data_IF_509652951109
#
_entry.id   IF_509652951109
#
_cell.length_a   1.000
_cell.length_b   1.000
_cell.length_c   1.000
_cell.angle_alpha   90.00
_cell.angle_beta   90.00
_cell.angle_gamma   90.00
#
_symmetry.space_group_name_H-M   'P 1'
#
loop_
_entity.id
_entity.type
_entity.pdbx_description
1 polymer ?
#
# COMPACT_ATOMS: atom_id res chain seq x y z
N UNK A 1 -6.84 -3.13 15.29
CA UNK A 1 -6.39 -1.93 14.19
C UNK A 1 -5.42 -2.20 13.37
N UNK A 2 -5.52 -1.44 12.08
CA UNK A 2 -4.99 -1.35 10.96
C UNK A 2 -3.92 -0.21 11.35
N UNK A 3 -2.21 -0.86 11.62
CA UNK A 3 -1.56 0.30 12.11
C UNK A 3 -1.23 1.47 10.34
N UNK A 4 -1.38 0.76 9.50
CA UNK A 4 -0.53 1.69 8.30
C UNK A 4 -1.74 2.54 8.18
N UNK A 5 -3.24 2.68 8.50
CA UNK A 5 -3.88 3.37 8.40
C UNK A 5 -4.10 4.58 9.38
N UNK A 6 -3.45 4.54 10.37
CA UNK A 6 -2.59 5.48 11.35
C UNK A 6 -1.63 6.24 10.61
N UNK A 7 -0.92 5.85 9.55
CA UNK A 7 0.66 6.39 9.23
C UNK A 7 0.17 7.17 7.74
N UNK A 8 -0.87 6.81 7.16
CA UNK A 8 -1.15 7.10 5.91
C UNK A 8 -1.46 8.60 5.95
N UNK A 9 -3.01 8.58 7.45
CA UNK A 9 -3.64 9.87 7.76
C UNK A 9 -2.49 10.46 9.00
N UNK A 10 -1.34 10.80 9.19
CA UNK A 10 -0.36 11.32 9.70
C UNK A 10 0.62 12.03 8.34
N UNK A 11 0.88 11.01 7.54
CA UNK A 11 1.51 11.80 6.54
C UNK A 11 0.48 12.57 5.05
N UNK A 12 -0.81 12.20 4.98
CA UNK A 12 -1.47 13.13 4.60
C UNK A 12 -1.74 14.40 5.35
N UNK A 13 -1.58 14.34 6.64
CA UNK A 13 -1.71 15.53 7.14
C UNK A 13 -0.93 16.42 7.18
N UNK A 14 0.99 15.85 7.27
CA UNK A 14 1.97 16.21 6.93
C UNK A 14 2.29 16.69 5.69
N UNK A 15 1.68 16.10 4.42
CA UNK A 15 1.75 16.79 2.99
C UNK A 15 0.54 18.09 2.82
N UNK A 16 -0.45 18.07 3.61
CA UNK A 16 -1.55 18.77 3.52
C UNK A 16 -1.12 20.48 4.68
N UNK A 17 -0.57 19.60 5.73
CA UNK A 17 0.35 20.95 5.98
C UNK A 17 1.79 21.82 5.29
N UNK A 18 2.22 20.95 4.46
CA UNK A 18 3.39 21.66 3.26
C UNK A 18 2.72 22.45 2.19
N UNK A 19 1.18 21.69 1.90
CA UNK A 19 0.81 22.77 0.90
C UNK A 19 0.14 24.02 1.37
N UNK A 20 -0.60 23.66 2.33
CA UNK A 20 -0.41 25.59 3.16
C UNK A 20 0.34 26.10 3.82
N UNK A 21 1.57 25.82 3.78
CA UNK A 21 2.51 26.61 4.54
C UNK A 21 3.16 28.06 4.00
N UNK A 22 2.77 28.88 4.86
CA UNK A 22 3.06 30.23 4.31
C UNK A 22 4.76 31.00 4.23
N UNK A 23 5.56 30.23 5.16
CA UNK A 23 7.17 30.51 5.41
C UNK A 23 7.76 29.13 5.51
N UNK A 24 9.04 28.94 5.57
CA UNK A 24 9.56 28.23 5.61
C UNK A 24 9.78 27.41 6.87
N UNK A 25 9.61 27.66 8.22
CA UNK A 25 9.39 27.12 9.23
C UNK A 25 8.06 26.02 9.07
N UNK A 26 7.44 26.82 9.02
CA UNK A 26 6.10 25.84 8.66
C UNK A 26 6.63 24.43 7.78
N UNK A 27 7.04 24.92 6.47
CA UNK A 27 7.09 24.03 5.56
C UNK A 27 8.24 22.86 6.41
N UNK A 28 9.27 23.54 7.12
CA UNK A 28 10.08 22.62 8.08
C UNK A 28 9.76 21.50 9.08
N UNK A 29 8.72 22.15 9.82
CA UNK A 29 7.65 21.42 10.55
C UNK A 29 6.82 20.52 9.93
N UNK A 30 6.46 20.46 8.78
CA UNK A 30 5.42 19.63 7.68
C UNK A 30 6.51 18.48 7.21
N UNK A 31 7.94 18.98 7.07
CA UNK A 31 9.22 17.83 6.58
C UNK A 31 9.53 16.93 7.46
N UNK A 32 9.52 17.63 8.74
CA UNK A 32 10.04 16.95 10.03
C UNK A 32 8.92 15.71 10.48
N UNK A 33 7.60 16.24 10.41
CA UNK A 33 6.64 15.31 10.84
C UNK A 33 6.34 14.21 9.81
N UNK A 34 6.49 14.49 8.21
CA UNK A 34 6.83 13.84 7.68
C UNK A 34 7.90 12.08 7.69
N UNK A 35 9.10 12.93 8.38
CA UNK A 35 10.08 11.93 8.44
C UNK A 35 9.73 11.13 9.43
N UNK A 36 9.29 12.05 10.35
CA UNK A 36 9.01 11.37 11.49
C UNK A 36 8.74 9.68 11.62
N UNK A 37 6.85 10.09 11.08
CA UNK A 37 6.17 9.01 10.41
C UNK A 37 7.12 7.96 9.65
N UNK A 38 7.80 8.34 8.39
CA UNK A 38 8.72 6.99 7.68
C UNK A 38 9.78 6.71 8.62
N UNK A 39 10.17 7.38 9.96
CA UNK A 39 11.66 7.07 10.78
C UNK A 39 10.80 5.42 11.51
N UNK A 40 9.24 5.85 12.39
CA UNK A 40 8.70 4.62 12.60
C UNK A 40 8.60 3.60 11.95
N UNK A 41 8.39 4.16 10.61
CA UNK A 41 7.79 2.97 9.60
C UNK A 41 8.77 1.98 9.68
N UNK A 42 10.08 2.27 9.46
CA UNK A 42 11.41 2.06 8.93
C UNK A 42 11.72 0.48 10.63
N UNK A 43 11.33 0.94 11.72
CA UNK A 43 11.47 -0.17 12.37
C UNK A 43 10.46 -0.72 12.12
N UNK A 44 9.67 -1.16 11.32
CA UNK A 44 9.13 -2.01 11.26
C UNK A 44 9.35 -2.81 10.07
N UNK A 45 10.61 -2.59 9.91
CA UNK A 45 11.52 -3.71 8.51
C UNK A 45 10.80 -3.35 6.70
N UNK A 46 11.53 -3.87 6.28
CA UNK A 46 11.69 -3.64 4.82
C UNK A 46 10.31 -3.78 4.36
N UNK A 47 10.03 -4.68 4.33
CA UNK A 47 8.67 -5.70 4.22
C UNK A 47 7.19 -4.95 4.91
N UNK A 48 7.55 -4.52 5.41
CA UNK A 48 5.91 -3.11 6.04
C UNK A 48 6.41 -1.52 5.33
N UNK A 49 7.68 -1.48 5.36
CA UNK A 49 7.88 0.27 3.96
C UNK A 49 7.06 -0.10 2.61
N UNK A 50 7.89 -1.08 2.13
CA UNK A 50 7.21 -1.51 0.74
C UNK A 50 5.79 -1.35 0.90
N UNK A 51 4.94 -2.61 1.98
CA UNK A 51 3.61 -2.87 1.37
C UNK A 51 2.86 -1.30 1.77
N UNK A 52 3.58 -0.64 3.06
CA UNK A 52 2.98 0.94 3.55
C UNK A 52 2.98 1.87 1.77
N UNK A 53 4.11 1.56 0.58
CA UNK A 53 4.12 2.47 -0.30
C UNK A 53 2.58 1.55 -0.97
N UNK A 54 2.85 0.93 -1.49
CA UNK A 54 1.84 0.18 -1.68
C UNK A 54 0.65 0.25 -1.02
N UNK A 55 -0.05 0.53 0.22
CA UNK A 55 -0.88 1.02 0.71
C UNK A 55 -1.31 2.90 0.47
N UNK A 56 -0.41 3.32 0.71
CA UNK A 56 -0.57 4.82 0.43
C UNK A 56 -0.81 5.00 -1.12
N UNK A 57 -0.56 4.54 -2.07
CA UNK A 57 -0.99 4.27 -3.26
C UNK A 57 -2.65 3.98 -3.53
N UNK A 58 -3.00 3.01 -2.83
CA UNK A 58 -4.04 2.48 -3.03
C UNK A 58 -5.26 3.56 -2.15
N UNK A 59 -4.67 3.91 -1.26
CA UNK A 59 -5.65 4.85 -0.54
C UNK A 59 -5.86 6.13 -0.99
N UNK A 60 -4.78 6.54 -1.94
CA UNK A 60 -4.79 7.77 -2.73
C UNK A 60 -5.45 7.23 -3.80
N UNK A 61 -5.59 6.29 -4.45
CA UNK A 61 -6.49 5.76 -5.65
C UNK A 61 -7.85 5.71 -5.21
N UNK A 62 -8.19 5.89 -3.72
CA UNK A 62 -9.68 5.54 -4.00
C UNK A 62 -10.33 4.06 -3.36
N UNK A 63 -9.10 3.06 -3.23
CA UNK A 63 -9.43 1.96 -3.02
C UNK A 63 -9.61 1.04 -1.64
N UNK A 64 -10.02 0.29 -1.28
CA UNK A 64 -10.46 -0.14 0.63
C UNK A 64 -9.24 -0.78 0.69
N UNK A 65 -8.78 -1.67 -0.07
CA UNK A 65 -8.01 -2.42 0.51
C UNK A 65 -6.45 -2.07 -0.29
N UNK A 66 -4.95 -2.69 0.71
CA UNK A 66 -3.75 -2.34 -0.41
C UNK A 66 -3.88 -3.59 -1.29
N UNK A 67 -3.30 -2.57 -2.30
CA UNK A 67 -3.27 -3.59 -3.76
C UNK A 67 -1.61 -3.74 -4.02
N UNK A 68 -0.92 -4.63 -4.16
CA UNK A 68 -0.13 -5.41 -4.47
C UNK A 68 0.02 -5.56 -5.93
N UNK A 69 0.73 -4.50 -6.95
CA UNK A 69 0.59 -3.67 -7.90
C UNK A 69 1.96 -4.41 -8.61
N UNK A 70 2.89 -4.84 -7.87
CA UNK A 70 4.43 -4.51 -8.70
C UNK A 70 4.79 -6.43 -8.11
N UNK A 71 6.02 -6.20 -8.98
CA UNK A 71 6.37 -8.02 -8.59
C UNK A 71 6.99 -8.32 -7.40
N UNK A 72 6.84 -9.67 -7.10
CA UNK A 72 6.88 -10.23 -5.68
C UNK A 72 7.88 -11.28 -6.01
N UNK A 73 8.89 -11.41 -5.50
CA UNK A 73 9.93 -12.58 -5.48
C UNK A 73 9.70 -13.43 -4.73
N UNK A 74 10.28 -14.81 -5.17
CA UNK A 74 9.44 -16.22 -4.81
C UNK A 74 9.92 -16.12 -3.23
N UNK A 75 11.30 -15.26 -3.07
CA UNK A 75 11.84 -15.33 -1.35
C UNK A 75 10.81 -13.92 -0.22
N UNK A 76 9.90 -13.57 -1.03
CA UNK A 76 9.66 -12.34 -0.44
C UNK A 76 8.23 -12.67 -0.11
N UNK A 77 7.08 -13.02 -0.59
CA UNK A 77 5.35 -13.75 -0.18
C UNK A 77 5.39 -13.65 0.50
N UNK A 78 6.11 -14.86 1.01
CA UNK A 78 5.53 -15.30 3.18
C UNK A 78 5.92 -13.71 3.78
N UNK A 79 7.75 -13.02 3.69
CA UNK A 79 7.83 -12.02 4.35
C UNK A 79 6.57 -11.16 4.23
N UNK A 80 6.30 -10.56 3.14
CA UNK A 80 5.13 -9.44 2.72
C UNK A 80 3.58 -10.10 4.14
N UNK A 81 3.35 -11.15 3.18
CA UNK A 81 2.31 -11.77 4.42
C UNK A 81 2.30 -12.05 5.68
N UNK A 82 3.66 -12.28 6.74
CA UNK A 82 3.78 -11.82 7.46
C UNK A 82 3.58 -10.71 8.17
N UNK A 83 4.66 -9.47 7.83
CA UNK A 83 3.90 -7.87 7.67
C UNK A 83 2.76 -7.66 7.53
N UNK A 84 1.88 -8.04 7.07
CA UNK A 84 0.84 -7.89 7.07
C UNK A 84 0.35 -8.56 8.19
N UNK A 85 0.09 -9.39 8.46
CA UNK A 85 -0.32 -9.89 10.07
C UNK A 85 -0.13 -8.63 10.94
N UNK A 86 1.46 -8.78 11.16
CA UNK A 86 2.15 -7.96 12.10
C UNK A 86 1.07 -7.09 12.17
N UNK A 87 1.15 -5.71 11.14
CA UNK A 87 0.33 -4.72 11.03
C UNK A 87 -1.27 -4.42 11.06
N UNK A 88 -1.79 -5.92 11.22
CA UNK A 88 -3.20 -5.62 11.13
C UNK A 88 -3.81 -5.54 10.14
N UNK A 89 -3.51 -5.78 8.93
CA UNK A 89 -4.03 -6.07 7.16
C UNK A 89 -4.51 -7.26 7.13
N UNK A 90 -5.82 -7.57 7.22
CA UNK A 90 -6.84 -8.92 6.99
C UNK A 90 -7.26 -9.09 5.75
N UNK A 91 -7.36 -8.37 4.60
CA UNK A 91 -7.44 -7.79 3.28
C UNK A 91 -6.60 -7.26 2.44
N UNK A 92 -6.27 -8.13 1.47
CA UNK A 92 -5.41 -7.51 0.31
C UNK A 92 -5.76 -8.09 -1.14
N UNK A 93 -5.33 -6.90 -1.87
CA UNK A 93 -5.42 -7.35 -3.58
C UNK A 93 -4.01 -7.48 -3.98
N UNK A 94 -4.08 -8.34 -5.05
CA UNK A 94 -2.77 -8.44 -6.53
C UNK A 94 -3.35 -8.13 -7.46
N UNK A 95 -2.93 -7.27 -8.36
CA UNK A 95 -2.76 -6.80 -9.61
C UNK A 95 -2.00 -6.81 -10.10
N UNK A 96 -0.82 -7.04 -10.19
CA UNK A 96 0.33 -7.94 -10.67
C UNK A 96 0.00 -8.23 -12.33
N UNK A 97 0.15 -7.49 -13.37
CA UNK A 97 0.41 -8.06 -14.42
C UNK A 97 1.65 -8.98 -15.01
N UNK A 98 2.39 -9.07 -14.52
CA UNK A 98 3.64 -9.89 -14.60
C UNK A 98 3.51 -11.43 -15.36
N UNK A 99 4.31 -12.08 -16.26
CA UNK A 99 4.29 -12.98 -16.60
C UNK A 99 3.80 -14.22 -15.43
N UNK A 100 3.91 -14.18 -14.31
CA UNK A 100 3.82 -15.17 -12.90
C UNK A 100 3.19 -14.98 -11.95
N UNK A 101 2.09 -14.32 -12.10
CA UNK A 101 1.02 -13.74 -11.28
C UNK A 101 0.52 -14.84 -10.66
N UNK A 102 0.27 -15.79 -11.33
CA UNK A 102 -0.47 -17.15 -11.26
C UNK A 102 0.48 -17.93 -10.09
N UNK A 103 1.87 -17.93 -10.02
CA UNK A 103 2.37 -18.51 -9.61
C UNK A 103 2.70 -17.43 -7.84
N UNK A 104 2.62 -16.08 -7.86
CA UNK A 104 2.82 -15.16 -6.97
C UNK A 104 1.72 -15.65 -5.90
N UNK A 105 0.16 -15.93 -6.54
CA UNK A 105 -1.07 -16.17 -6.28
C UNK A 105 -0.74 -17.67 -5.59
N UNK A 106 -0.35 -18.35 -5.75
CA UNK A 106 0.17 -19.65 -5.34
C UNK A 106 0.91 -19.34 -4.48
N UNK A 107 1.92 -18.71 -4.16
CA UNK A 107 2.80 -18.41 -3.10
C UNK A 107 2.12 -17.50 -1.71
N UNK A 108 1.12 -16.83 -1.72
CA UNK A 108 0.27 -16.52 -0.79
C UNK A 108 -0.76 -17.43 -0.21
N UNK A 109 -1.00 -18.48 -1.35
CA UNK A 109 -1.85 -19.35 -0.48
C UNK A 109 -0.77 -20.26 0.21
N UNK A 110 0.08 -20.68 -0.19
CA UNK A 110 1.46 -21.06 0.19
C UNK A 110 2.12 -20.93 1.60
N UNK A 111 2.03 -18.96 2.03
CA UNK A 111 1.53 -18.33 2.95
C UNK A 111 0.71 -18.45 3.80
N UNK A 112 -0.76 -18.88 3.69
CA UNK A 112 -1.72 -19.66 4.49
C UNK A 112 -2.77 -18.33 3.58
N UNK A 113 -2.53 -17.03 2.95
CA UNK A 113 -3.94 -16.85 2.14
C UNK A 113 -4.78 -17.16 1.52
N UNK A 114 -6.14 -16.74 1.48
CA UNK A 114 -7.32 -17.66 0.99
C UNK A 114 -7.58 -16.86 0.14
N UNK A 115 -6.99 -17.05 -1.56
CA UNK A 115 -8.23 -16.31 -2.36
C UNK A 115 -9.43 -16.49 -2.19
N UNK A 116 -10.50 -15.00 -2.09
CA UNK A 116 -12.00 -14.69 -2.18
C UNK A 116 -12.26 -14.63 -3.17
N UNK A 117 -11.88 -14.32 -4.28
CA UNK A 117 -12.02 -14.11 -5.86
C UNK A 117 -11.63 -13.19 -6.73
N UNK A 118 -12.42 -13.01 -7.62
CA UNK A 118 -11.10 -11.64 -8.53
C UNK A 118 -12.52 -10.53 -8.42
N UNK A 119 -11.46 -9.50 -8.23
CA UNK A 119 -12.29 -8.11 -7.77
C UNK A 119 -12.04 -7.11 -8.83
N UNK A 120 -12.72 -6.08 -9.13
CA UNK A 120 -12.31 -4.50 -9.99
C UNK A 120 -11.73 -3.33 -8.76
N UNK A 121 -10.56 -3.16 -9.49
CA UNK A 121 -10.21 -2.14 -8.53
C UNK A 121 -9.78 -0.63 -9.27
N UNK A 122 -9.70 0.53 -8.40
CA UNK A 122 -8.39 1.68 -9.41
C UNK A 122 -7.24 1.64 -9.14
N UNK A 123 -6.49 1.58 -10.86
CA UNK A 123 -5.20 1.72 -10.60
C UNK A 123 -4.66 2.68 -10.33
N UNK A 124 -3.46 3.01 -10.08
CA UNK A 124 -2.52 4.01 -9.80
C UNK A 124 -2.46 5.21 -10.76
N UNK A 125 -2.92 4.51 -12.37
CA UNK A 125 -2.89 5.40 -13.27
C UNK A 125 -4.37 6.19 -12.98
N UNK A 126 -4.36 7.40 -13.58
CA UNK A 126 -5.48 8.02 -14.28
C UNK A 126 -5.38 8.41 -15.60
N UNK A 127 -6.80 8.11 -15.87
CA UNK A 127 -6.68 8.57 -17.33
C UNK A 127 -6.43 10.12 -18.00
N UNK A 128 -5.81 10.11 -19.15
CA UNK A 128 -4.95 11.28 -19.77
C UNK A 128 -5.71 12.45 -19.63
N UNK A 129 -7.44 12.58 -19.11
CA UNK A 129 -8.23 13.52 -19.51
C UNK A 129 -8.98 13.74 -18.17
N UNK A 130 -8.66 13.06 -17.72
CA UNK A 130 -9.56 13.46 -16.32
C UNK A 130 -8.66 12.95 -15.05
N UNK A 131 -8.67 13.56 -13.64
CA UNK A 131 -8.64 12.89 -12.10
C UNK A 131 -9.04 11.33 -11.35
N UNK A 132 -10.00 10.78 -12.80
CA UNK A 132 -10.39 9.07 -12.92
C UNK A 132 -9.32 8.70 -12.86
N UNK A 133 -9.37 7.79 -11.79
CA UNK A 133 -8.56 6.42 -11.90
C UNK A 133 -8.68 5.12 -12.68
N UNK A 134 -7.93 4.64 -13.91
CA UNK A 134 -8.23 3.60 -14.64
C UNK A 134 -8.76 2.35 -13.52
N UNK A 135 -9.73 1.77 -14.85
CA UNK A 135 -9.99 0.38 -13.31
C UNK A 135 -9.09 -0.86 -14.22
N UNK A 136 -8.46 -1.84 -13.06
CA UNK A 136 -8.03 -2.86 -13.25
C UNK A 136 -8.52 -3.83 -12.42
N UNK A 137 -8.25 -5.27 -12.84
CA UNK A 137 -8.64 -6.09 -11.78
C UNK A 137 -7.69 -7.04 -10.73
N UNK A 138 -7.69 -7.44 -10.20
CA UNK A 138 -7.01 -8.22 -8.72
C UNK A 138 -7.96 -9.24 -8.28
N UNK A 139 -7.24 -9.72 -7.34
CA UNK A 139 -7.34 -10.99 -6.88
C UNK A 139 -7.71 -10.58 -5.34
N UNK A 140 -8.57 -11.00 -4.47
CA UNK A 140 -8.65 -10.49 -3.75
C UNK A 140 -8.45 -11.45 -2.41
N UNK A 141 -7.21 -11.09 -1.18
CA UNK A 141 -6.88 -12.08 -0.91
C UNK A 141 -7.39 -11.86 0.93
N UNK A 142 -7.87 -12.57 1.75
CA UNK A 142 -7.87 -12.94 3.11
C UNK A 142 -6.34 -12.83 3.77
N UNK A 143 -5.50 -12.76 4.45
CA UNK A 143 -4.68 -13.11 5.20
C UNK A 143 -4.27 -13.62 5.91
#
# INVERSE_FOLDING_TARGET
MNAFENFYNRIRDAKNAYDIAKNEDEKNAARSAYKAVWDELKELGNAACRLFNEYEVSRDSGNDYLDISEVVWDNEAAKLIEAMRQNGIERFTFSSGWSHAVETAWLFKEAGCTLEGLVEINSHFTKWDSDEHEKAHGYLFRV
#
